data_IF_064062620102
#
_entry.id   IF_064062620102
#
_cell.length_a   1.000
_cell.length_b   1.000
_cell.length_c   1.000
_cell.angle_alpha   90.00
_cell.angle_beta   90.00
_cell.angle_gamma   90.00
#
_symmetry.space_group_name_H-M   'P 1'
#
loop_
_entity.id
_entity.type
_entity.pdbx_description
1 polymer ?
#
# COMPACT_ATOMS: atom_id res chain seq x y z
N UNK A 1 -11.91 -35.23 -42.08
CA UNK A 1 -13.02 -34.17 -42.44
C UNK A 1 -13.96 -34.23 -40.57
N UNK A 2 -13.86 -33.98 -39.59
CA UNK A 2 -13.93 -32.82 -39.20
C UNK A 2 -15.36 -32.15 -39.19
N UNK A 3 -15.91 -31.61 -38.01
CA UNK A 3 -16.05 -30.87 -36.88
C UNK A 3 -16.82 -31.35 -35.40
N UNK A 4 -16.28 -30.90 -34.45
CA UNK A 4 -16.39 -31.03 -33.18
C UNK A 4 -17.11 -29.17 -32.93
N UNK A 5 -18.02 -28.98 -32.31
CA UNK A 5 -18.74 -27.45 -32.18
C UNK A 5 -17.53 -26.83 -31.18
N UNK A 6 -17.65 -25.68 -31.57
CA UNK A 6 -16.60 -25.15 -30.62
C UNK A 6 -17.69 -24.17 -29.10
N UNK A 7 -17.09 -24.62 -28.30
CA UNK A 7 -17.68 -24.19 -26.66
C UNK A 7 -17.06 -22.44 -26.53
N UNK A 8 -17.57 -21.69 -26.40
CA UNK A 8 -18.28 -20.21 -26.84
C UNK A 8 -17.40 -19.86 -25.04
N UNK A 9 -16.29 -19.91 -25.07
CA UNK A 9 -16.17 -18.90 -23.58
C UNK A 9 -16.52 -17.51 -23.25
N UNK A 10 -16.82 -17.43 -22.14
CA UNK A 10 -17.78 -15.80 -21.88
C UNK A 10 -16.38 -15.19 -22.26
N UNK A 11 -16.61 -13.78 -22.77
CA UNK A 11 -15.37 -12.88 -22.53
C UNK A 11 -14.90 -12.00 -21.50
N UNK A 12 -13.82 -12.23 -20.59
CA UNK A 12 -13.57 -11.53 -19.67
C UNK A 12 -13.90 -10.19 -19.69
N UNK A 13 -14.55 -9.57 -18.55
CA UNK A 13 -14.94 -8.10 -18.51
C UNK A 13 -14.12 -7.56 -18.20
N UNK A 14 -13.38 -6.56 -19.69
CA UNK A 14 -12.45 -5.28 -19.18
C UNK A 14 -12.75 -4.53 -18.13
N UNK A 15 -12.55 -3.86 -16.89
CA UNK A 15 -13.27 -3.18 -16.40
C UNK A 15 -12.52 -1.91 -16.68
N UNK A 16 -13.45 -0.83 -17.24
CA UNK A 16 -13.24 0.47 -17.82
C UNK A 16 -12.57 0.82 -16.12
N UNK A 17 -11.22 2.30 -16.56
CA UNK A 17 -11.37 2.62 -15.37
C UNK A 17 -12.10 3.79 -15.06
N UNK A 18 -12.59 3.49 -13.70
CA UNK A 18 -13.81 4.54 -13.01
C UNK A 18 -13.28 6.14 -13.15
N UNK A 19 -14.42 6.66 -14.32
CA UNK A 19 -14.18 7.97 -14.44
C UNK A 19 -14.98 8.84 -13.20
N UNK A 20 -15.49 8.10 -12.16
CA UNK A 20 -15.87 8.33 -10.80
C UNK A 20 -14.53 8.27 -10.09
N UNK A 21 -14.50 9.33 -9.15
CA UNK A 21 -13.63 9.92 -8.41
C UNK A 21 -14.18 8.95 -7.00
N UNK A 22 -12.84 7.97 -7.30
CA UNK A 22 -12.68 7.03 -6.86
C UNK A 22 -11.91 7.51 -4.73
N UNK A 23 -12.24 8.40 -4.65
CA UNK A 23 -11.96 9.54 -3.52
C UNK A 23 -13.11 9.66 -2.89
N UNK A 24 -14.47 9.69 -3.06
CA UNK A 24 -15.40 9.85 -2.95
C UNK A 24 -16.57 8.74 -2.63
N UNK A 25 -15.53 7.70 -3.23
CA UNK A 25 -16.74 6.35 -2.95
C UNK A 25 -16.30 5.92 -1.14
N UNK A 26 -18.06 4.86 -1.08
CA UNK A 26 -17.56 4.49 0.27
C UNK A 26 -16.39 3.27 0.60
N UNK A 27 -15.53 3.67 1.97
CA UNK A 27 -14.71 2.32 1.81
C UNK A 27 -15.18 0.96 1.97
N UNK A 28 -15.08 0.09 1.27
CA UNK A 28 -15.14 -1.03 1.44
C UNK A 28 -14.19 -1.52 2.09
N UNK A 29 -14.06 -2.21 3.79
CA UNK A 29 -13.56 -2.21 4.57
C UNK A 29 -12.88 -4.06 3.73
N UNK A 30 -13.93 -4.76 3.51
CA UNK A 30 -13.29 -6.09 3.24
C UNK A 30 -12.69 -6.34 1.77
N UNK A 31 -12.87 -5.38 0.97
CA UNK A 31 -12.68 -5.16 -0.08
C UNK A 31 -10.66 -4.72 0.00
N UNK A 32 -10.66 -3.55 1.00
CA UNK A 32 -9.44 -2.77 1.38
C UNK A 32 -8.39 -3.96 1.80
N UNK A 33 -8.87 -5.25 2.99
CA UNK A 33 -8.54 -6.10 4.10
C UNK A 33 -8.17 -7.00 2.33
N UNK A 34 -8.94 -7.34 1.43
CA UNK A 34 -8.31 -8.55 0.67
C UNK A 34 -7.46 -7.92 -0.68
N UNK A 35 -7.19 -6.79 -0.92
CA UNK A 35 -6.30 -5.93 -1.89
C UNK A 35 -4.40 -6.63 -1.60
N UNK A 36 -4.05 -7.11 -2.53
CA UNK A 36 -2.78 -7.33 -1.86
C UNK A 36 -1.98 -6.38 -1.94
N UNK A 37 -0.47 -6.44 -1.62
CA UNK A 37 -0.11 -5.60 -1.78
C UNK A 37 1.24 -5.49 -3.09
N UNK A 38 1.85 -4.35 -3.39
CA UNK A 38 1.98 -4.44 -4.67
C UNK A 38 3.60 -4.70 -3.94
N UNK A 39 4.26 -5.53 -5.23
CA UNK A 39 5.34 -6.30 -5.16
C UNK A 39 6.64 -5.34 -4.86
N UNK A 40 7.71 -5.81 -4.42
CA UNK A 40 8.73 -5.03 -4.19
C UNK A 40 9.27 -4.09 -5.22
N UNK A 41 9.28 -4.81 -6.44
CA UNK A 41 9.78 -4.80 -7.65
C UNK A 41 9.28 -3.64 -8.46
N UNK A 42 7.79 -3.83 -8.26
CA UNK A 42 7.18 -2.68 -8.65
C UNK A 42 7.35 -1.35 -7.98
N UNK A 43 7.59 -1.10 -6.95
CA UNK A 43 7.61 -0.07 -6.17
C UNK A 43 8.58 0.53 -6.69
N UNK A 44 9.90 -0.42 -6.71
CA UNK A 44 11.11 0.19 -7.35
C UNK A 44 11.12 0.42 -8.78
N UNK A 45 10.21 0.19 -9.44
CA UNK A 45 10.00 0.31 -11.24
C UNK A 45 9.31 1.92 -10.94
N UNK A 46 8.44 2.31 -9.95
CA UNK A 46 7.53 3.34 -9.68
C UNK A 46 8.86 4.31 -9.46
N UNK A 47 9.31 3.89 -8.00
CA UNK A 47 10.69 4.61 -7.99
C UNK A 47 11.69 5.28 -9.30
N UNK A 48 12.06 4.27 -10.46
CA UNK A 48 12.98 4.80 -11.29
C UNK A 48 11.75 4.74 -12.45
N UNK A 49 10.60 5.06 -12.28
CA UNK A 49 10.07 5.64 -13.81
C UNK A 49 10.29 4.93 -14.56
N UNK A 50 9.94 3.33 -14.12
CA UNK A 50 10.32 2.21 -14.94
C UNK A 50 9.04 1.62 -15.38
N UNK A 51 9.38 0.25 -16.12
CA UNK A 51 7.76 -0.29 -16.87
C UNK A 51 7.64 -0.81 -15.20
N UNK A 52 6.26 -1.04 -15.75
CA UNK A 52 5.47 -2.07 -15.04
C UNK A 52 6.20 -3.00 -14.55
N UNK A 53 5.41 -4.04 -12.89
CA UNK A 53 5.70 -5.21 -12.76
C UNK A 53 4.81 -5.90 -13.45
N UNK A 54 4.66 -7.16 -13.99
CA UNK A 54 3.69 -7.98 -14.29
C UNK A 54 3.46 -9.02 -13.63
N UNK A 55 4.07 -9.12 -12.66
CA UNK A 55 3.87 -10.10 -11.30
C UNK A 55 3.13 -9.41 -10.17
N UNK A 56 3.09 -7.73 -10.37
CA UNK A 56 2.29 -7.70 -9.21
C UNK A 56 1.16 -8.03 -9.17
N UNK A 57 0.31 -7.89 -8.13
CA UNK A 57 -1.32 -8.39 -8.09
C UNK A 57 -2.74 -7.28 -8.51
N UNK A 58 -1.58 -5.95 -8.53
CA UNK A 58 -2.56 -4.85 -8.66
C UNK A 58 -2.41 -4.45 -10.63
N UNK A 59 -1.35 -4.93 -10.94
CA UNK A 59 -0.46 -3.79 -12.18
C UNK A 59 -1.52 -3.82 -13.21
N UNK A 60 -2.63 -4.40 -13.40
CA UNK A 60 -4.10 -3.67 -14.05
C UNK A 60 -4.15 -2.33 -13.80
N UNK A 61 -4.27 -2.39 -12.72
CA UNK A 61 -4.91 -0.85 -11.91
C UNK A 61 -3.72 0.27 -12.92
N UNK A 62 -2.61 -0.20 -12.42
CA UNK A 62 -1.48 0.77 -13.14
C UNK A 62 -1.36 1.10 -14.58
N UNK A 63 -2.25 -0.38 -15.26
CA UNK A 63 -1.96 0.25 -16.47
C UNK A 63 -3.36 1.17 -17.25
N UNK A 64 -2.77 2.47 -17.65
CA UNK A 64 -3.59 3.28 -17.93
C UNK A 64 -3.34 3.27 -19.47
N UNK A 65 -4.32 3.35 -20.10
CA UNK A 65 -4.60 3.72 -21.82
C UNK A 65 -3.56 2.44 -22.62
N UNK A 66 -3.44 1.03 -21.87
CA UNK A 66 -2.26 0.31 -22.26
C UNK A 66 -1.10 0.61 -22.31
N UNK A 67 -0.87 1.14 -21.30
CA UNK A 67 0.92 1.74 -20.88
C UNK A 67 1.49 1.20 -20.05
N UNK A 68 3.15 0.92 -20.38
CA UNK A 68 3.71 -0.18 -19.75
C UNK A 68 4.48 0.25 -18.73
N UNK A 69 4.54 1.23 -18.35
CA UNK A 69 5.09 2.33 -17.05
C UNK A 69 3.99 2.83 -16.35
N UNK A 70 5.11 3.07 -15.15
CA UNK A 70 3.70 4.01 -14.24
C UNK A 70 2.75 5.12 -14.30
N UNK A 71 1.66 5.15 -14.06
CA UNK A 71 0.95 6.40 -14.44
C UNK A 71 1.63 7.76 -13.60
N UNK A 72 1.96 7.36 -12.52
CA UNK A 72 1.90 8.01 -11.64
C UNK A 72 3.88 8.27 -11.29
N UNK A 73 4.00 9.57 -10.35
CA UNK A 73 5.41 9.38 -9.67
C UNK A 73 5.24 9.15 -8.46
N UNK A 74 6.39 8.65 -7.35
CA UNK A 74 6.76 8.08 -6.17
C UNK A 74 5.86 9.75 -5.46
N UNK A 75 6.36 11.03 -6.38
CA UNK A 75 5.70 12.42 -5.21
C UNK A 75 4.30 12.59 -5.26
N UNK A 76 3.78 12.23 -6.60
CA UNK A 76 2.56 12.39 -6.81
C UNK A 76 1.54 11.24 -6.10
N UNK A 77 2.04 9.61 -5.78
CA UNK A 77 1.13 9.06 -5.00
C UNK A 77 1.43 8.91 -3.59
N UNK A 78 2.63 9.51 -2.87
CA UNK A 78 2.85 10.09 -1.48
C UNK A 78 1.36 11.71 -1.38
N UNK A 79 1.53 11.93 -2.64
CA UNK A 79 0.57 12.72 -2.17
C UNK A 79 -0.52 12.71 -2.01
N UNK A 80 -1.00 11.72 -3.26
CA UNK A 80 -2.74 11.12 -3.62
C UNK A 80 -2.79 10.14 -2.01
N UNK A 81 -1.95 9.65 -1.48
CA UNK A 81 -2.54 9.06 -0.08
C UNK A 81 -2.39 9.73 0.76
N UNK A 82 -1.76 10.63 1.15
CA UNK A 82 -1.70 11.95 1.91
C UNK A 82 -3.67 12.72 1.93
N UNK A 83 -3.89 12.85 0.36
CA UNK A 83 -4.67 13.74 0.17
C UNK A 83 -6.24 12.82 0.66
N UNK A 84 -6.10 11.62 -0.07
CA UNK A 84 -6.97 10.66 0.47
C UNK A 84 -7.17 10.13 2.09
N UNK A 85 -6.41 9.85 2.85
CA UNK A 85 -6.37 9.65 4.19
C UNK A 85 -6.80 11.13 5.00
N UNK A 86 -6.34 12.05 4.48
CA UNK A 86 -6.72 13.37 4.87
C UNK A 86 -8.34 13.66 4.68
N UNK A 87 -8.88 13.23 3.39
CA UNK A 87 -10.38 13.47 2.97
C UNK A 87 -11.02 12.23 4.13
N UNK A 88 -10.25 10.82 4.26
CA UNK A 88 -11.14 9.48 4.99
C UNK A 88 -10.33 8.77 5.28
N UNK A 89 -9.81 8.76 6.63
CA UNK A 89 -9.10 7.99 7.50
C UNK A 89 -9.32 6.70 7.21
N UNK A 90 -10.48 5.81 6.76
CA UNK A 90 -10.46 4.76 6.89
C UNK A 90 -9.98 4.34 5.78
N UNK A 91 -9.77 4.43 4.59
CA UNK A 91 -8.55 4.13 3.60
C UNK A 91 -7.24 3.71 4.30
N UNK A 92 -7.01 4.04 5.89
CA UNK A 92 -5.94 3.41 6.06
C UNK A 92 -6.32 2.27 7.02
N UNK A 93 -6.26 1.28 7.10
CA UNK A 93 -6.95 0.04 7.99
C UNK A 93 -5.31 -0.30 8.83
N UNK A 94 -5.82 -0.25 9.99
CA UNK A 94 -4.53 -0.62 11.04
C UNK A 94 -4.28 -2.17 11.16
N UNK A 95 -3.20 -2.88 10.54
CA UNK A 95 -2.79 -4.07 10.64
C UNK A 95 -2.75 -4.58 12.52
N UNK A 96 -3.66 -5.46 12.69
CA UNK A 96 -3.73 -5.49 14.24
C UNK A 96 -3.42 -7.23 14.09
N UNK A 97 -2.52 -7.34 14.45
CA UNK A 97 -2.11 -8.95 14.73
C UNK A 97 -2.60 -9.03 16.70
N UNK A 98 -2.18 -10.85 16.93
CA UNK A 98 -2.75 -10.51 18.39
C UNK A 98 -1.27 -10.31 19.52
N UNK A 99 -0.41 -9.96 18.66
CA UNK A 99 1.09 -8.86 18.76
C UNK A 99 0.80 -7.25 19.13
N UNK A 100 -0.13 -6.79 18.25
CA UNK A 100 -0.04 -5.26 18.59
C UNK A 100 -1.48 -4.89 19.92
N UNK A 101 -2.09 -6.16 20.07
CA UNK A 101 -2.91 -5.37 21.45
C UNK A 101 -1.98 -5.14 22.46
N UNK A 102 -0.92 -5.19 22.30
CA UNK A 102 0.12 -4.79 23.94
C UNK A 102 0.23 -3.50 23.23
N UNK A 103 0.36 -2.56 24.43
CA UNK A 103 0.80 -1.53 24.30
C UNK A 103 2.37 -1.29 24.37
N UNK A 104 2.21 -0.48 23.20
CA UNK A 104 3.76 -0.15 22.36
C UNK A 104 4.33 -0.71 22.91
N UNK A 105 5.67 -1.53 22.67
CA UNK A 105 7.08 -2.16 23.57
C UNK A 105 7.50 -0.81 23.47
N UNK A 106 8.19 -0.45 24.38
CA UNK A 106 9.39 0.17 24.76
C UNK A 106 10.26 0.08 23.62
N UNK A 107 10.39 1.00 22.63
CA UNK A 107 11.40 0.55 21.51
C UNK A 107 10.40 0.84 20.20
N UNK A 108 9.18 0.12 20.44
CA UNK A 108 8.49 0.37 19.24
C UNK A 108 8.32 1.86 18.43
N UNK A 109 8.59 1.47 17.60
CA UNK A 109 8.47 3.10 16.27
C UNK A 109 7.61 3.24 15.96
N UNK A 110 6.29 2.76 15.50
CA UNK A 110 4.84 2.96 15.14
C UNK A 110 4.23 1.86 14.98
N UNK A 111 2.90 2.06 14.84
CA UNK A 111 1.84 0.63 14.47
C UNK A 111 2.12 0.95 12.65
N UNK A 112 1.61 -0.45 12.20
CA UNK A 112 1.67 -0.48 10.82
C UNK A 112 0.27 -0.69 10.47
N UNK A 113 -0.11 0.05 9.14
CA UNK A 113 -1.00 -0.03 8.61
C UNK A 113 -0.86 -0.34 7.00
N UNK A 114 -2.20 -1.25 6.43
CA UNK A 114 -2.15 -0.58 5.00
C UNK A 114 -2.63 0.22 4.48
N UNK A 115 -2.55 0.45 3.23
CA UNK A 115 -2.90 1.94 2.79
C UNK A 115 -3.00 1.50 0.98
N UNK A 116 -4.48 1.80 0.62
CA UNK A 116 -4.24 1.79 -0.78
C UNK A 116 -4.43 3.29 -1.23
N UNK A 117 -3.98 3.45 -2.21
CA UNK A 117 -3.85 4.64 -3.15
C UNK A 117 -5.35 4.87 -3.58
N UNK A 118 -6.39 5.63 -3.63
CA UNK A 118 -7.48 5.29 -4.71
C UNK A 118 -7.49 4.99 -6.01
N UNK A 119 -6.50 6.23 -6.45
CA UNK A 119 -6.45 6.22 -7.87
C UNK A 119 -5.71 5.37 -8.77
N UNK A 120 -4.97 4.77 -8.68
CA UNK A 120 -4.55 3.94 -9.22
C UNK A 120 -4.20 2.18 -8.11
N UNK A 121 -4.82 2.28 -7.39
CA UNK A 121 -4.36 0.97 -6.19
C UNK A 121 -3.30 0.78 -5.54
N UNK A 122 -2.38 1.22 -5.91
CA UNK A 122 -1.08 0.97 -5.21
C UNK A 122 -1.16 0.85 -3.60
N UNK A 123 -1.16 -0.51 -3.15
CA UNK A 123 -1.40 -1.21 -1.82
C UNK A 123 0.34 -1.31 -1.16
N UNK A 124 0.34 -0.26 -0.15
CA UNK A 124 1.38 -0.26 0.81
C UNK A 124 1.73 -0.24 1.88
N UNK A 125 2.74 -0.04 2.79
CA UNK A 125 2.59 0.12 4.23
C UNK A 125 2.82 1.55 4.83
N UNK A 126 1.93 1.97 5.59
CA UNK A 126 2.32 3.14 6.54
C UNK A 126 2.33 2.80 7.42
N UNK A 127 3.53 3.03 8.03
CA UNK A 127 4.12 2.53 9.27
C UNK A 127 3.90 4.20 10.03
N UNK A 128 2.82 3.97 10.81
CA UNK A 128 2.25 5.52 11.31
C UNK A 128 2.82 5.59 13.07
N UNK A 129 2.99 6.80 13.54
CA UNK A 129 3.69 6.76 14.90
C UNK A 129 2.85 8.04 15.06
N UNK A 130 3.32 8.53 16.52
CA UNK A 130 3.06 9.47 17.46
C UNK A 130 3.66 11.06 17.30
N UNK A 131 3.26 12.22 17.51
CA UNK A 131 3.89 13.23 17.27
C UNK A 131 5.31 13.42 17.85
N UNK A 132 5.03 12.40 19.91
CA UNK A 132 6.37 12.49 20.68
C UNK A 132 7.44 11.88 20.21
N UNK A 133 7.00 10.79 19.32
CA UNK A 133 8.01 10.16 18.51
C UNK A 133 8.44 10.43 17.11
N UNK A 134 7.92 10.89 16.38
CA UNK A 134 8.30 11.60 14.65
C UNK A 134 9.94 11.68 14.69
N UNK A 135 10.36 12.64 15.78
CA UNK A 135 11.82 13.02 15.34
C UNK A 135 12.37 11.78 15.84
N UNK A 136 11.64 10.75 15.91
CA UNK A 136 13.07 9.49 15.49
C UNK A 136 12.72 8.71 14.54
N UNK A 137 11.61 8.61 14.08
CA UNK A 137 11.27 7.99 13.18
C UNK A 137 11.31 8.70 11.89
N UNK A 138 11.39 10.11 11.85
CA UNK A 138 11.97 10.92 10.75
C UNK A 138 13.67 10.71 10.10
N UNK A 139 14.06 10.10 11.21
CA UNK A 139 15.91 9.92 11.26
C UNK A 139 15.75 8.51 10.35
N UNK A 140 14.73 7.82 10.23
CA UNK A 140 14.71 6.17 9.71
C UNK A 140 14.38 6.41 8.32
N UNK A 141 13.98 7.37 8.08
CA UNK A 141 13.58 7.77 6.63
C UNK A 141 15.19 8.81 5.80
N UNK A 142 15.75 8.74 6.78
CA UNK A 142 17.13 9.72 6.03
C UNK A 142 18.51 8.38 6.05
N UNK A 143 17.75 7.22 6.76
CA UNK A 143 18.82 6.22 6.79
C UNK A 143 18.23 5.31 5.49
N UNK A 144 16.84 5.37 5.02
CA UNK A 144 16.26 4.52 3.55
C UNK A 144 16.92 5.53 2.63
N UNK A 145 17.49 7.35 2.68
CA UNK A 145 17.25 7.93 1.42
C UNK A 145 18.80 8.34 1.21
N UNK A 146 19.89 7.81 2.13
CA UNK A 146 21.06 8.76 2.16
C UNK A 146 21.98 7.00 1.97
N UNK A 147 21.56 6.21 2.72
CA UNK A 147 22.44 4.54 3.27
C UNK A 147 22.18 3.49 2.52
N UNK A 148 20.65 3.28 2.72
CA UNK A 148 20.24 2.30 2.34
C UNK A 148 19.26 2.18 0.64
N UNK A 149 20.17 3.04 0.01
CA UNK A 149 19.53 3.09 -1.27
C UNK A 149 19.69 2.06 -2.04
N UNK A 150 20.85 1.53 -2.09
CA UNK A 150 21.42 0.06 -3.05
C UNK A 150 20.49 -1.29 -2.54
N UNK A 151 19.74 -1.05 -1.13
CA UNK A 151 19.47 -2.51 -0.19
C UNK A 151 17.77 -2.48 -0.62
N UNK A 152 17.36 -1.11 -1.08
CA UNK A 152 15.78 -1.41 -1.05
C UNK A 152 15.32 -2.02 -2.37
N UNK A 153 14.10 -2.63 -2.04
CA UNK A 153 13.54 -3.68 -2.89
C UNK A 153 14.00 -5.21 -2.97
N UNK A 154 15.47 -5.26 -2.18
CA UNK A 154 15.87 -6.55 -2.22
C UNK A 154 16.63 -6.69 -0.25
N UNK A 155 16.84 -6.18 0.61
CA UNK A 155 17.13 -6.22 1.60
C UNK A 155 16.22 -5.82 2.39
N UNK A 156 16.00 -4.55 2.13
CA UNK A 156 14.48 -3.63 2.53
C UNK A 156 14.17 -2.95 1.91
N UNK A 157 12.29 -2.75 2.57
CA UNK A 157 11.71 -2.33 1.96
C UNK A 157 11.56 -1.14 1.17
N UNK A 158 11.36 -0.83 0.23
CA UNK A 158 11.11 0.45 -1.09
C UNK A 158 10.30 1.03 -0.23
N UNK A 159 10.97 2.36 0.15
CA UNK A 159 10.48 3.97 0.98
C UNK A 159 10.79 4.55 -0.43
N UNK A 160 8.62 4.91 0.13
CA UNK A 160 8.19 6.09 -0.72
C UNK A 160 8.28 7.89 -0.73
N UNK A 161 8.43 7.28 1.02
CA UNK A 161 8.12 8.69 1.56
C UNK A 161 7.40 9.06 2.65
N UNK A 162 7.58 10.63 3.38
CA UNK A 162 6.80 10.58 4.79
C UNK A 162 5.28 11.40 4.55
N UNK A 163 4.60 11.14 5.41
CA UNK A 163 3.21 11.94 4.83
C UNK A 163 2.75 12.52 6.38
N UNK A 164 2.42 13.42 6.92
CA UNK A 164 1.70 14.22 8.16
C UNK A 164 0.54 14.23 8.11
N UNK A 165 -1.06 13.73 8.75
CA UNK A 165 -2.09 13.91 8.49
C UNK A 165 -2.87 14.81 8.92
N UNK A 166 -3.80 15.53 8.67
CA UNK A 166 -4.47 16.63 8.84
C UNK A 166 -5.23 16.63 10.17
N UNK A 167 -5.94 15.61 10.38
CA UNK A 167 -6.50 15.08 11.72
C UNK A 167 -5.90 13.24 11.87
N UNK A 168 -5.15 13.76 13.15
CA UNK A 168 -4.43 12.02 13.76
C UNK A 168 -5.44 11.09 13.56
N UNK A 169 -5.37 10.13 13.18
CA UNK A 169 -6.09 8.47 13.15
C UNK A 169 -5.75 8.26 14.91
N UNK A 170 -7.00 8.25 15.51
CA UNK A 170 -7.27 7.63 16.60
C UNK A 170 -7.18 5.66 16.58
N UNK A 171 -6.03 5.47 17.18
CA UNK A 171 -5.55 3.82 17.44
C UNK A 171 -5.28 3.56 18.80
N UNK A 172 -6.74 2.88 18.87
CA UNK A 172 -6.98 2.13 20.59
C UNK A 172 -5.88 1.38 20.51
N UNK A 173 -5.01 1.68 22.01
CA UNK A 173 -4.12 1.33 22.84
C UNK A 173 -2.61 2.11 22.39
N UNK A 174 -2.74 2.68 21.23
CA UNK A 174 -1.41 3.46 21.03
C UNK A 174 -1.17 4.73 20.59
N UNK A 175 -2.50 5.77 20.64
CA UNK A 175 -2.71 6.81 20.63
C UNK A 175 -2.95 7.26 19.31
N UNK A 176 -2.89 9.12 19.04
CA UNK A 176 -3.05 9.80 17.91
C UNK A 176 -1.97 9.78 17.04
N UNK A 177 -2.07 8.49 15.80
CA UNK A 177 -0.87 8.57 15.14
C UNK A 177 -1.54 10.03 14.06
N UNK A 178 0.08 10.28 14.19
CA UNK A 178 -0.40 11.25 13.07
C UNK A 178 0.41 11.46 11.96
N UNK A 179 1.55 11.00 11.79
CA UNK A 179 3.07 10.97 10.96
C UNK A 179 3.19 9.38 10.42
N UNK A 180 3.50 9.49 8.94
CA UNK A 180 3.63 7.94 8.40
C UNK A 180 4.57 7.66 7.36
N UNK A 181 5.46 6.47 7.72
CA UNK A 181 6.46 6.42 6.91
C UNK A 181 5.86 5.74 5.78
N UNK A 182 5.80 6.26 4.07
CA UNK A 182 5.31 5.04 3.42
C UNK A 182 6.33 4.05 2.95
N UNK A 183 6.18 2.70 3.23
CA UNK A 183 7.01 1.77 2.33
C UNK A 183 6.37 0.19 1.55
N UNK A 184 7.20 -0.15 1.03
CA UNK A 184 6.38 -1.65 0.72
C UNK A 184 6.28 -2.51 1.83
N UNK A 185 5.46 -3.91 1.65
CA UNK A 185 5.47 -4.98 2.42
C UNK A 185 6.55 -5.75 2.74
N UNK A 186 7.16 -6.33 3.40
CA UNK A 186 8.34 -6.95 3.66
C UNK A 186 7.88 -8.01 4.28
N UNK A 187 7.02 -8.15 4.87
CA UNK A 187 6.49 -9.50 5.46
C UNK A 187 5.92 -10.84 4.85
N UNK A 188 5.93 -12.11 5.23
CA UNK A 188 5.14 -12.95 4.42
C UNK A 188 3.84 -12.84 4.86
N UNK A 189 3.13 -12.97 3.60
CA UNK A 189 1.08 -12.94 4.53
C UNK A 189 0.87 -14.39 4.74
N UNK A 190 0.53 -14.40 6.06
CA UNK A 190 0.42 -15.61 6.83
C UNK A 190 -0.89 -16.17 6.73
N UNK A 191 -1.16 -17.09 5.10
CA UNK A 191 -1.92 -17.70 5.02
C UNK A 191 -2.80 -18.65 6.09
N UNK A 192 -3.79 -18.27 6.45
CA UNK A 192 -5.07 -19.03 7.15
C UNK A 192 -4.25 -20.40 7.32
N UNK A 193 -3.72 -20.53 8.14
CA UNK A 193 -3.35 -22.36 8.84
C UNK A 193 -5.33 -22.82 9.03
N UNK A 194 -5.99 -23.47 7.86
CA UNK A 194 -6.98 -24.28 8.14
C UNK A 194 -6.30 -25.49 9.06
N UNK A 195 -6.82 -25.64 10.23
CA UNK A 195 -6.79 -26.47 11.22
C UNK A 195 -7.58 -27.34 9.87
N UNK A 196 -7.01 -28.64 9.40
CA UNK A 196 -7.81 -29.77 8.91
C UNK A 196 -7.25 -30.90 10.36
N UNK A 197 -8.91 -30.96 10.99
CA UNK A 197 -9.25 -32.00 11.75
C UNK A 197 -9.50 -33.36 11.39
#
# INVERSE_FOLDING_TARGET
MTTDPAASQPAASASQPPTDRWEDSPVDRDALQAHEYCTQRCLLGLQRRGRLDEKCPNVERHRVNGGTHHPTTVAELVQQIRLGLDHNLERAMPIVGPGYRRAARPGGSGAPFKVVSPRFGYTVIGKGTICRVWPRLEREADVYTQILVAAQGSAVPVFLGKINLQQPYELEGFGRVRHMLLMGYGGEEIGMVTTMD
#
